data_IF_446048874394
#
_entry.id   IF_446048874394
#
_cell.length_a   1.000
_cell.length_b   1.000
_cell.length_c   1.000
_cell.angle_alpha   90.00
_cell.angle_beta   90.00
_cell.angle_gamma   90.00
#
_symmetry.space_group_name_H-M   'P 1'
#
loop_
_entity.id
_entity.type
_entity.pdbx_description
1 polymer ?
#
# COMPACT_ATOMS: atom_id res chain seq x y z
N UNK A 1 -45.87 5.23 4.09
CA UNK A 1 -44.94 4.40 5.51
C UNK A 1 -43.29 3.94 4.85
N UNK A 2 -42.17 4.37 5.94
CA UNK A 2 -41.28 3.02 5.63
C UNK A 2 -41.51 2.26 5.25
N UNK A 3 -41.13 1.19 4.71
CA UNK A 3 -40.90 -0.08 4.24
C UNK A 3 -40.65 -1.03 4.43
N UNK A 4 -39.82 -1.29 5.84
CA UNK A 4 -39.25 -1.90 6.90
C UNK A 4 -40.11 -1.45 8.39
N UNK A 5 -40.99 -0.51 8.67
CA UNK A 5 -41.41 -0.17 9.89
C UNK A 5 -42.41 -0.86 10.43
N UNK A 6 -42.86 -1.60 11.37
CA UNK A 6 -43.71 -1.97 12.61
C UNK A 6 -43.87 -1.53 14.04
N UNK A 7 -45.33 -1.21 13.90
CA UNK A 7 -45.83 -0.26 15.58
C UNK A 7 -46.07 -1.88 16.02
N UNK A 8 -45.28 -1.79 17.31
CA UNK A 8 -46.03 -2.67 18.50
C UNK A 8 -45.52 -2.14 20.01
N UNK A 9 -46.52 -2.49 20.86
CA UNK A 9 -46.83 -1.87 22.14
C UNK A 9 -46.37 0.00 22.38
N UNK A 10 -47.00 0.21 21.40
CA UNK A 10 -46.69 1.79 20.94
C UNK A 10 -44.98 2.25 21.07
N UNK A 11 -44.04 1.46 20.56
CA UNK A 11 -42.53 1.63 20.46
C UNK A 11 -42.81 0.83 18.77
N UNK A 12 -42.10 1.85 17.72
CA UNK A 12 -41.91 1.55 17.04
C UNK A 12 -40.28 0.16 16.27
N UNK A 13 -40.13 -0.87 15.46
CA UNK A 13 -39.34 -2.12 15.35
C UNK A 13 -39.04 -1.61 13.81
N UNK A 14 -37.73 -1.92 13.78
CA UNK A 14 -37.58 -2.46 12.51
C UNK A 14 -37.63 -3.92 11.57
N UNK A 15 -38.25 -3.95 10.23
CA UNK A 15 -38.37 -5.66 10.38
C UNK A 15 -38.22 -5.92 8.84
N UNK A 16 -37.49 -6.45 8.64
CA UNK A 16 -36.60 -6.65 7.27
C UNK A 16 -36.39 -8.32 6.99
N UNK A 17 -36.89 -9.06 5.94
CA UNK A 17 -36.72 -10.21 5.64
C UNK A 17 -35.28 -10.30 4.88
N UNK A 18 -34.34 -11.75 5.16
CA UNK A 18 -33.40 -12.38 5.06
C UNK A 18 -33.81 -12.84 3.63
N UNK A 19 -33.30 -12.71 2.77
CA UNK A 19 -32.99 -13.78 1.41
C UNK A 19 -32.56 -15.07 1.52
N UNK A 20 -33.17 -16.05 1.28
CA UNK A 20 -33.26 -17.63 1.74
C UNK A 20 -31.89 -18.02 1.40
N UNK A 21 -30.98 -17.28 0.43
CA UNK A 21 -29.83 -17.78 -0.25
C UNK A 21 -28.67 -17.17 1.03
N UNK A 22 -29.02 -15.89 1.74
CA UNK A 22 -27.98 -15.19 2.60
C UNK A 22 -28.38 -15.79 4.19
N UNK A 23 -29.35 -16.52 4.46
CA UNK A 23 -29.66 -16.81 5.93
C UNK A 23 -28.24 -17.33 6.57
N UNK A 24 -27.70 -18.20 5.79
CA UNK A 24 -26.76 -19.21 6.35
C UNK A 24 -25.47 -18.20 7.06
N UNK A 25 -25.40 -16.78 6.48
CA UNK A 25 -24.33 -15.52 6.77
C UNK A 25 -25.47 -14.83 7.99
N UNK A 26 -26.75 -15.09 8.61
CA UNK A 26 -26.94 -14.74 9.94
C UNK A 26 -27.45 -15.62 10.57
N UNK A 27 -27.00 -16.69 10.69
CA UNK A 27 -26.88 -17.97 11.67
C UNK A 27 -28.03 -18.67 11.60
N UNK A 28 -28.80 -18.49 10.54
CA UNK A 28 -30.23 -19.21 9.97
C UNK A 28 -31.43 -18.21 10.37
N UNK A 29 -30.99 -16.86 10.81
CA UNK A 29 -32.17 -15.71 10.87
C UNK A 29 -32.68 -15.94 9.83
N UNK A 30 -34.29 -16.04 9.85
CA UNK A 30 -35.54 -15.57 8.61
C UNK A 30 -35.63 -13.77 8.41
N UNK A 31 -35.43 -13.46 9.29
CA UNK A 31 -35.60 -11.63 9.48
C UNK A 31 -34.58 -11.14 10.35
N UNK A 32 -34.22 -9.64 10.30
CA UNK A 32 -33.70 -8.88 11.13
C UNK A 32 -34.54 -7.82 11.67
N UNK A 33 -34.73 -8.32 13.24
CA UNK A 33 -36.01 -7.77 13.88
C UNK A 33 -35.22 -7.27 15.08
N UNK A 34 -35.36 -5.91 15.53
CA UNK A 34 -35.23 -5.09 16.08
C UNK A 34 -35.98 -3.79 16.57
N UNK A 35 -36.42 -3.07 18.06
CA UNK A 35 -36.62 -1.71 18.43
C UNK A 35 -36.06 -0.44 17.85
N UNK A 36 -36.78 0.23 17.22
CA UNK A 36 -36.07 1.52 17.24
C UNK A 36 -36.30 2.57 18.13
N UNK A 37 -36.15 1.76 19.46
CA UNK A 37 -36.15 2.45 21.10
C UNK A 37 -36.95 4.10 20.92
N UNK A 38 -38.25 4.06 19.87
CA UNK A 38 -38.70 5.36 19.82
C UNK A 38 -40.42 5.16 19.98
N UNK A 39 -41.15 5.66 20.55
CA UNK A 39 -42.76 5.65 20.56
C UNK A 39 -42.65 6.87 19.57
N UNK A 40 -42.36 7.90 19.20
CA UNK A 40 -42.27 9.16 18.22
C UNK A 40 -42.03 8.71 16.80
N UNK A 41 -43.07 8.70 15.62
CA UNK A 41 -43.28 8.44 14.54
C UNK A 41 -42.23 9.23 13.54
N UNK A 42 -42.24 10.11 13.64
CA UNK A 42 -41.10 11.47 12.99
C UNK A 42 -39.92 10.83 13.44
N UNK A 43 -39.41 10.50 14.27
CA UNK A 43 -38.28 9.74 14.91
C UNK A 43 -38.03 8.30 14.55
N UNK A 44 -38.64 7.67 14.56
CA UNK A 44 -39.13 6.45 14.16
C UNK A 44 -38.71 6.30 12.20
N UNK A 45 -39.14 6.91 11.54
CA UNK A 45 -39.07 7.03 10.34
C UNK A 45 -37.50 7.61 9.81
N UNK A 46 -37.02 7.90 10.78
CA UNK A 46 -35.53 8.63 10.41
C UNK A 46 -34.31 7.17 10.72
N UNK A 47 -34.68 7.24 12.21
CA UNK A 47 -34.23 6.01 12.26
C UNK A 47 -34.47 4.71 11.51
N UNK A 48 -35.49 4.15 11.14
CA UNK A 48 -35.83 2.98 10.09
C UNK A 48 -35.18 3.30 8.69
N UNK A 49 -35.24 4.48 8.22
CA UNK A 49 -33.97 4.89 6.95
C UNK A 49 -32.58 4.70 7.41
N UNK A 50 -32.13 5.28 8.15
CA UNK A 50 -30.46 4.70 8.48
C UNK A 50 -30.48 3.23 8.46
N UNK A 51 -31.62 2.62 9.46
CA UNK A 51 -31.53 1.18 9.63
C UNK A 51 -31.39 0.47 8.24
N UNK A 52 -32.43 1.01 7.56
CA UNK A 52 -32.28 0.28 6.33
C UNK A 52 -31.11 0.09 5.05
N UNK A 53 -30.41 1.49 5.37
CA UNK A 53 -29.12 1.35 4.62
C UNK A 53 -28.13 0.15 5.02
N UNK A 54 -28.13 0.45 6.80
CA UNK A 54 -26.95 -0.52 7.32
C UNK A 54 -27.48 -1.72 6.76
N UNK A 55 -28.63 -2.41 7.39
CA UNK A 55 -28.99 -3.36 6.45
C UNK A 55 -29.09 -4.10 5.03
N UNK A 56 -29.09 -2.97 4.06
CA UNK A 56 -28.37 -2.93 2.61
C UNK A 56 -26.96 -3.47 2.98
N UNK A 57 -26.11 -2.65 3.21
CA UNK A 57 -24.90 -3.13 3.19
C UNK A 57 -23.96 -4.56 3.88
N UNK A 58 -25.35 -4.89 4.82
CA UNK A 58 -24.69 -6.60 5.47
C UNK A 58 -25.31 -7.46 4.66
N UNK A 59 -26.27 -7.23 4.17
CA UNK A 59 -27.03 -8.15 2.96
C UNK A 59 -26.11 -7.88 1.81
N UNK A 60 -25.31 -7.04 1.21
CA UNK A 60 -24.51 -6.78 0.30
C UNK A 60 -23.14 -7.60 0.37
N UNK A 61 -23.00 -7.23 1.91
CA UNK A 61 -21.70 -8.28 2.06
C UNK A 61 -21.97 -9.30 1.91
N UNK A 62 -22.99 -9.90 2.61
CA UNK A 62 -23.36 -11.49 3.00
C UNK A 62 -23.66 -12.02 1.67
N UNK A 63 -24.12 -11.25 0.49
CA UNK A 63 -24.13 -11.46 -1.37
C UNK A 63 -22.23 -11.52 -1.42
N UNK A 64 -21.22 -10.58 -1.36
CA UNK A 64 -20.55 -10.57 -1.49
C UNK A 64 -19.49 -11.73 -1.17
N UNK A 65 -19.75 -12.55 0.31
CA UNK A 65 -18.97 -13.66 0.90
C UNK A 65 -19.39 -14.62 0.34
N UNK A 66 -20.72 -14.81 -0.29
CA UNK A 66 -21.58 -16.10 -1.15
C UNK A 66 -20.97 -16.26 -2.70
N UNK A 67 -20.86 -14.83 -3.23
CA UNK A 67 -20.63 -14.70 -4.37
C UNK A 67 -18.82 -14.89 -5.31
N UNK A 68 -18.39 -14.26 -3.94
CA UNK A 68 -16.68 -14.47 -3.48
C UNK A 68 -17.05 -16.00 -3.14
N UNK A 69 -16.71 -16.88 -3.57
CA UNK A 69 -16.79 -18.55 -3.42
C UNK A 69 -15.31 -18.19 -2.95
N UNK A 70 -15.40 -19.40 -1.68
CA UNK A 70 -14.28 -19.92 -1.15
C UNK A 70 -14.08 -20.78 -1.52
N UNK A 71 -14.82 -21.44 -3.01
CA UNK A 71 -14.94 -22.57 -3.45
C UNK A 71 -15.54 -22.26 -4.91
N UNK A 72 -14.31 -21.23 -5.61
CA UNK A 72 -14.92 -21.35 -6.96
C UNK A 72 -13.92 -21.98 -7.33
N UNK A 73 -14.45 -23.42 -7.78
CA UNK A 73 -14.09 -24.60 -9.07
C UNK A 73 -13.43 -23.40 -10.38
N UNK A 74 -12.47 -22.61 -10.55
CA UNK A 74 -11.88 -22.16 -11.94
C UNK A 74 -12.04 -23.90 -11.93
N UNK A 75 -13.14 -24.18 -13.56
CA UNK A 75 -12.26 -25.40 -14.24
C UNK A 75 -11.05 -25.29 -14.11
N UNK A 76 -10.12 -26.33 -14.13
CA UNK A 76 -8.69 -26.13 -14.42
C UNK A 76 -8.34 -25.94 -15.78
N UNK A 77 -8.27 -24.88 -16.30
CA UNK A 77 -7.71 -24.40 -18.05
C UNK A 77 -7.21 -22.95 -17.30
N UNK A 78 -6.02 -22.86 -17.62
CA UNK A 78 -5.14 -21.97 -18.51
C UNK A 78 -4.48 -21.08 -16.73
N UNK A 79 -4.41 -21.43 -15.32
CA UNK A 79 -2.76 -20.49 -15.06
C UNK A 79 -1.73 -21.45 -15.45
N UNK A 80 -0.85 -20.82 -15.87
CA UNK A 80 0.22 -21.20 -16.84
C UNK A 80 0.62 -22.33 -15.73
N UNK A 81 2.02 -23.19 -16.48
CA UNK A 81 2.07 -24.73 -15.94
C UNK A 81 2.59 -24.18 -14.45
N UNK A 82 2.21 -24.31 -12.71
CA UNK A 82 2.69 -24.28 -12.21
C UNK A 82 4.15 -25.06 -11.59
N UNK A 83 5.16 -24.67 -12.13
CA UNK A 83 6.29 -25.82 -11.68
C UNK A 83 6.42 -26.48 -10.46
N UNK A 84 6.17 -27.77 -10.22
CA UNK A 84 6.29 -28.23 -8.70
C UNK A 84 7.13 -28.51 -8.40
N UNK A 85 8.12 -28.60 -9.13
CA UNK A 85 9.94 -28.61 -8.21
C UNK A 85 10.22 -27.72 -7.29
N UNK A 86 9.54 -26.26 -8.40
CA UNK A 86 9.92 -24.76 -8.16
C UNK A 86 9.24 -24.49 -7.22
N UNK A 87 7.67 -24.90 -6.86
CA UNK A 87 6.70 -24.83 -6.05
C UNK A 87 7.31 -25.03 -5.13
N UNK A 88 7.43 -26.46 -4.56
CA UNK A 88 7.67 -27.53 -3.58
C UNK A 88 9.00 -26.76 -3.19
N UNK A 89 9.78 -26.71 -3.44
CA UNK A 89 11.42 -25.76 -2.87
C UNK A 89 10.58 -24.32 -2.43
N UNK A 90 9.78 -23.61 -2.68
CA UNK A 90 9.18 -22.15 -2.65
C UNK A 90 8.31 -22.67 -1.17
N UNK A 91 7.83 -23.66 -1.36
CA UNK A 91 7.22 -23.31 -0.04
C UNK A 91 8.14 -24.11 0.79
N UNK A 92 9.35 -25.02 0.95
CA UNK A 92 9.85 -25.30 1.65
C UNK A 92 10.75 -24.18 2.44
N UNK A 93 11.17 -23.37 1.91
CA UNK A 93 12.11 -22.79 2.38
C UNK A 93 11.05 -21.54 2.96
N UNK A 94 9.66 -21.19 2.74
CA UNK A 94 9.26 -20.51 3.42
C UNK A 94 8.40 -21.00 4.90
N UNK A 95 8.64 -22.56 5.19
CA UNK A 95 8.35 -23.22 5.99
C UNK A 95 9.93 -23.48 6.98
N UNK A 96 11.05 -23.31 6.43
CA UNK A 96 11.74 -23.05 7.38
C UNK A 96 12.29 -22.27 8.22
N UNK A 97 11.47 -21.01 7.57
CA UNK A 97 11.93 -19.39 7.62
C UNK A 97 10.53 -19.20 8.90
N UNK A 98 9.69 -19.75 9.13
CA UNK A 98 8.46 -19.97 10.06
C UNK A 98 9.04 -20.88 11.21
N UNK A 99 9.52 -22.09 10.89
CA UNK A 99 10.08 -22.80 12.10
C UNK A 99 11.34 -22.54 12.54
N UNK A 100 11.99 -21.24 12.39
CA UNK A 100 13.37 -20.72 12.91
C UNK A 100 12.59 -19.23 13.83
N UNK A 101 11.39 -19.04 13.15
CA UNK A 101 10.87 -17.55 14.31
C UNK A 101 10.13 -18.53 15.21
N UNK A 102 9.28 -19.64 15.33
CA UNK A 102 8.83 -20.61 15.98
C UNK A 102 9.85 -21.07 17.05
N UNK A 103 11.35 -21.43 16.45
CA UNK A 103 12.05 -21.79 17.50
C UNK A 103 12.53 -20.65 18.23
N UNK A 104 12.30 -19.32 17.74
CA UNK A 104 13.53 -18.08 18.19
C UNK A 104 12.37 -17.76 19.05
N UNK A 105 10.76 -17.85 19.20
CA UNK A 105 9.99 -17.65 20.43
C UNK A 105 9.81 -18.46 21.13
N UNK A 106 10.19 -19.22 21.11
CA UNK A 106 10.28 -20.92 22.08
C UNK A 106 8.93 -21.49 21.56
N UNK A 107 8.04 -21.27 20.62
CA UNK A 107 6.76 -21.88 20.33
C UNK A 107 6.82 -23.27 19.09
N UNK A 108 8.23 -23.93 19.01
CA UNK A 108 8.36 -24.74 18.03
C UNK A 108 7.63 -26.22 17.91
N UNK A 109 7.34 -26.51 19.28
CA UNK A 109 6.07 -28.01 19.63
C UNK A 109 4.25 -27.39 18.81
N UNK A 110 3.99 -26.30 18.75
CA UNK A 110 3.34 -26.08 18.17
C UNK A 110 3.31 -25.41 16.69
N UNK A 111 4.17 -25.52 16.11
CA UNK A 111 4.69 -25.63 15.32
C UNK A 111 4.97 -26.79 13.77
N UNK A 112 5.23 -27.78 14.84
CA UNK A 112 5.70 -28.90 14.52
C UNK A 112 4.24 -29.91 14.78
N UNK A 113 3.27 -29.37 15.51
CA UNK A 113 1.58 -30.13 15.48
C UNK A 113 1.32 -29.95 14.45
N UNK A 114 0.93 -28.36 14.11
CA UNK A 114 0.52 -27.78 13.10
C UNK A 114 1.08 -28.53 11.44
N UNK A 115 2.22 -28.63 11.09
CA UNK A 115 3.06 -28.85 10.25
C UNK A 115 2.43 -30.52 9.57
N UNK A 116 2.29 -31.48 10.91
CA UNK A 116 1.86 -32.54 11.00
C UNK A 116 0.55 -32.97 10.43
N UNK A 117 -0.52 -32.00 10.75
CA UNK A 117 -1.96 -32.13 10.43
C UNK A 117 -2.00 -31.31 9.08
N UNK A 118 -1.25 -30.66 8.50
CA UNK A 118 -1.11 -29.56 7.17
C UNK A 118 -0.86 -30.70 6.80
N UNK A 119 0.32 -31.62 6.75
CA UNK A 119 0.90 -32.86 6.16
C UNK A 119 -0.48 -34.16 5.77
N UNK A 120 -0.89 -34.51 6.64
CA UNK A 120 -2.46 -35.30 6.42
C UNK A 120 -3.33 -34.78 5.83
N UNK A 121 -3.69 -33.25 5.95
CA UNK A 121 -4.62 -32.31 4.93
C UNK A 121 -3.84 -32.56 3.39
N UNK A 122 -3.10 -32.28 3.39
CA UNK A 122 -2.33 -32.36 1.76
C UNK A 122 -2.41 -33.96 1.33
N UNK A 123 -2.14 -35.22 2.20
CA UNK A 123 -2.38 -36.44 2.08
C UNK A 123 -3.80 -36.55 1.58
N UNK A 124 -4.65 -36.07 2.15
CA UNK A 124 -5.95 -36.28 2.43
C UNK A 124 -7.13 -35.80 0.64
N UNK A 125 -6.41 -34.31 0.39
CA UNK A 125 -6.72 -33.98 -0.94
C UNK A 125 -6.04 -34.54 -2.01
N UNK A 126 -5.00 -35.00 -2.12
CA UNK A 126 -4.35 -36.15 -3.07
C UNK A 126 -4.78 -37.39 -3.27
N UNK A 127 -5.49 -37.70 -2.19
CA UNK A 127 -6.65 -39.19 -1.89
C UNK A 127 -7.91 -38.65 -2.73
N UNK A 128 -8.28 -37.59 -3.40
CA UNK A 128 -9.52 -37.21 -3.66
C UNK A 128 -10.29 -36.73 -2.81
N UNK A 129 -10.12 -36.05 -1.59
CA UNK A 129 -10.15 -34.98 -0.75
C UNK A 129 -10.78 -33.58 -1.23
N UNK A 130 -11.50 -32.62 -0.50
CA UNK A 130 -11.80 -31.72 -1.27
C UNK A 130 -10.39 -30.37 -0.78
N UNK A 131 -10.27 -30.36 -2.25
CA UNK A 131 -8.64 -29.41 -2.30
C UNK A 131 -8.47 -27.98 -2.29
N UNK A 132 -10.03 -27.90 -2.10
CA UNK A 132 -10.09 -26.17 -1.03
C UNK A 132 -9.89 -25.10 -2.11
N UNK A 133 -9.98 -25.32 -3.41
CA UNK A 133 -9.71 -24.86 -4.39
C UNK A 133 -8.12 -24.40 -4.83
N UNK A 134 -7.19 -25.33 -4.45
CA UNK A 134 -5.70 -25.42 -4.80
C UNK A 134 -5.96 -26.71 -5.95
N UNK A 135 -4.80 -26.32 -7.33
CA UNK A 135 -4.19 -26.79 -7.83
C UNK A 135 -3.64 -28.39 -7.73
N UNK A 136 -3.71 -29.23 -8.39
CA UNK A 136 -3.08 -30.63 -7.71
C UNK A 136 -1.40 -30.52 -7.57
N UNK A 137 -0.62 -29.99 -8.35
CA UNK A 137 0.58 -28.83 -8.44
C UNK A 137 0.83 -28.32 -7.43
N UNK A 138 0.03 -27.60 -6.76
CA UNK A 138 0.01 -27.18 -5.45
C UNK A 138 -0.03 -27.80 -4.07
N UNK A 139 -1.24 -28.61 -4.31
CA UNK A 139 -1.28 -29.97 -3.07
C UNK A 139 0.55 -30.62 -2.99
N UNK A 140 0.72 -31.21 -3.97
CA UNK A 140 1.66 -31.96 -4.39
C UNK A 140 3.02 -31.14 -3.49
N UNK A 141 3.64 -30.03 -4.28
CA UNK A 141 4.04 -29.37 -3.48
C UNK A 141 4.49 -28.87 -2.00
N UNK A 142 3.12 -28.73 -1.83
CA UNK A 142 2.86 -28.23 -0.12
C UNK A 142 3.23 -29.64 0.58
N UNK A 143 2.89 -31.05 0.10
CA UNK A 143 3.08 -32.28 0.79
C UNK A 143 4.57 -32.53 1.27
N UNK A 144 4.97 -32.41 -0.17
CA UNK A 144 6.68 -32.87 -0.34
C UNK A 144 7.36 -31.45 0.66
N UNK A 145 7.32 -30.17 0.36
CA UNK A 145 7.80 -29.44 1.09
C UNK A 145 7.96 -29.53 2.48
N UNK A 146 6.20 -30.45 3.10
CA UNK A 146 5.79 -30.30 4.80
C UNK A 146 6.60 -31.99 5.26
N UNK A 147 6.55 -32.85 4.15
CA UNK A 147 7.11 -33.75 4.50
C UNK A 147 8.83 -33.39 4.92
N UNK A 148 9.50 -32.89 3.66
CA UNK A 148 10.83 -32.74 3.93
C UNK A 148 10.89 -31.84 4.94
N UNK A 149 10.14 -31.44 5.63
CA UNK A 149 10.47 -30.06 7.37
C UNK A 149 10.81 -31.27 7.97
N UNK A 150 9.63 -32.27 7.73
CA UNK A 150 9.58 -33.29 9.21
C UNK A 150 10.14 -34.42 9.49
N UNK A 151 10.88 -34.89 8.10
CA UNK A 151 11.06 -36.10 7.95
C UNK A 151 12.89 -35.68 7.77
N UNK A 152 13.32 -34.83 6.94
CA UNK A 152 14.59 -34.46 6.31
C UNK A 152 14.74 -34.77 4.58
N UNK A 153 13.24 -36.10 4.28
CA UNK A 153 13.63 -36.72 2.88
C UNK A 153 13.43 -35.59 2.09
N UNK A 154 14.12 -35.60 0.90
CA UNK A 154 13.95 -34.80 -0.09
C UNK A 154 14.52 -33.22 0.36
N UNK A 155 14.65 -33.16 1.34
CA UNK A 155 14.97 -31.87 2.21
C UNK A 155 16.44 -30.53 1.13
N UNK A 156 17.48 -31.52 1.33
CA UNK A 156 18.67 -31.30 0.44
C UNK A 156 18.10 -30.73 -0.89
N UNK A 157 17.45 -31.69 -1.78
CA UNK A 157 17.32 -31.14 -3.25
C UNK A 157 16.08 -29.95 -3.21
N UNK A 158 14.91 -29.89 -2.42
CA UNK A 158 14.39 -28.72 -1.97
C UNK A 158 14.98 -27.60 -1.52
N UNK A 159 16.04 -27.72 -0.44
CA UNK A 159 17.07 -26.36 -0.37
C UNK A 159 17.77 -25.58 -1.59
N UNK A 160 18.39 -27.01 -2.00
CA UNK A 160 18.75 -26.59 -3.52
C UNK A 160 18.53 -25.75 -4.94
N UNK A 161 17.38 -26.73 -4.95
CA UNK A 161 16.03 -26.45 -5.94
C UNK A 161 15.91 -24.51 -5.37
N UNK A 162 15.68 -24.48 -4.03
CA UNK A 162 15.30 -23.13 -3.62
C UNK A 162 16.27 -22.25 -3.91
N UNK A 163 17.66 -22.49 -3.29
CA UNK A 163 18.46 -21.48 -3.75
C UNK A 163 18.72 -21.28 -5.38
N UNK A 164 18.22 -22.25 -6.17
CA UNK A 164 18.48 -21.92 -7.79
C UNK A 164 17.57 -21.04 -7.92
N UNK A 165 16.08 -21.19 -7.86
CA UNK A 165 14.85 -20.66 -7.57
C UNK A 165 15.00 -19.40 -7.21
N UNK A 166 15.44 -19.52 -5.89
CA UNK A 166 15.81 -17.74 -5.40
C UNK A 166 17.27 -17.22 -6.37
N UNK A 167 18.18 -17.47 -6.86
CA UNK A 167 18.92 -17.16 -7.78
C UNK A 167 18.73 -16.60 -9.13
N UNK A 168 17.79 -17.66 -9.38
CA UNK A 168 16.98 -17.37 -11.18
C UNK A 168 15.64 -16.36 -10.66
N UNK A 169 15.03 -15.89 -9.83
CA UNK A 169 14.54 -14.90 -9.54
C UNK A 169 15.10 -13.39 -8.80
N UNK A 170 16.36 -13.47 -8.58
CA UNK A 170 17.48 -12.49 -8.33
C UNK A 170 18.30 -12.23 -9.33
N UNK A 171 18.34 -13.40 -10.50
CA UNK A 171 18.83 -12.82 -11.70
C UNK A 171 17.76 -12.46 -12.81
N UNK A 172 16.44 -12.11 -12.62
CA UNK A 172 15.67 -11.12 -13.12
C UNK A 172 16.13 -9.70 -12.71
N UNK A 173 16.70 -9.85 -11.84
CA UNK A 173 17.46 -7.98 -11.53
C UNK A 173 18.95 -8.00 -12.16
N UNK A 174 19.08 -7.87 -13.71
CA UNK A 174 20.45 -7.78 -14.01
C UNK A 174 21.09 -6.77 -12.85
N UNK A 175 22.07 -7.18 -12.50
CA UNK A 175 23.17 -6.33 -11.51
C UNK A 175 23.86 -5.17 -12.62
N UNK A 176 23.36 -5.16 -14.25
CA UNK A 176 24.27 -4.01 -14.79
C UNK A 176 22.80 -2.69 -15.06
N UNK A 177 21.73 -3.01 -14.26
CA UNK A 177 20.88 -1.97 -13.96
C UNK A 177 21.39 -0.55 -12.78
N UNK A 178 21.20 0.93 -13.56
CA UNK A 178 21.74 2.37 -13.30
C UNK A 178 21.31 1.89 -11.45
N UNK A 179 22.23 2.94 -10.94
CA UNK A 179 21.73 3.22 -9.68
C UNK A 179 20.69 4.76 -9.93
N UNK A 180 19.93 4.81 -8.88
CA UNK A 180 18.97 6.08 -8.85
C UNK A 180 19.68 7.51 -9.27
N UNK A 181 20.86 7.72 -8.51
CA UNK A 181 20.97 9.04 -9.11
C UNK A 181 21.97 8.95 -10.53
N UNK A 182 22.36 8.15 -10.93
CA UNK A 182 22.42 7.96 -12.82
C UNK A 182 21.25 7.84 -13.38
N UNK A 183 19.93 7.42 -12.84
CA UNK A 183 18.97 7.08 -14.07
C UNK A 183 18.52 8.71 -13.70
N UNK A 184 18.58 9.47 -12.46
CA UNK A 184 18.15 10.83 -12.79
C UNK A 184 18.94 11.47 -13.55
N UNK A 185 20.65 11.23 -13.51
CA UNK A 185 21.11 11.65 -15.02
C UNK A 185 20.95 11.91 -16.37
N UNK A 186 20.17 10.20 -16.24
CA UNK A 186 19.63 9.76 -17.53
C UNK A 186 18.53 10.62 -18.16
N UNK A 187 17.76 10.84 -17.30
CA UNK A 187 15.87 11.29 -17.11
C UNK A 187 16.50 12.80 -17.54
N UNK A 188 17.36 13.80 -17.03
CA UNK A 188 17.54 14.86 -16.82
C UNK A 188 17.89 15.35 -18.47
N UNK A 189 18.99 14.75 -19.15
CA UNK A 189 19.10 14.62 -20.05
C UNK A 189 18.37 14.77 -21.12
N UNK A 190 17.50 13.65 -20.75
CA UNK A 190 16.23 13.51 -22.27
C UNK A 190 14.92 15.10 -21.72
N UNK A 191 14.67 14.86 -20.65
CA UNK A 191 13.51 15.23 -20.28
C UNK A 191 13.98 17.11 -20.37
N UNK A 192 15.34 17.17 -19.96
CA UNK A 192 15.39 18.67 -19.69
C UNK A 192 14.46 19.55 -18.30
N UNK A 193 14.46 19.08 -17.62
CA UNK A 193 13.92 20.16 -16.46
C UNK A 193 15.10 20.82 -15.86
N UNK A 194 14.51 21.91 -14.65
CA UNK A 194 15.08 23.05 -14.44
C UNK A 194 16.05 22.13 -13.13
N UNK A 195 16.97 23.09 -13.35
CA UNK A 195 18.48 22.42 -12.43
C UNK A 195 17.49 21.90 -10.74
N UNK A 196 16.85 23.14 -10.71
CA UNK A 196 16.31 22.78 -8.86
C UNK A 196 15.06 21.92 -8.91
N UNK A 197 14.81 21.37 -9.69
CA UNK A 197 14.17 20.36 -9.84
C UNK A 197 14.70 18.70 -9.99
N UNK A 198 16.16 18.74 -10.74
CA UNK A 198 17.03 17.80 -10.82
C UNK A 198 17.54 17.82 -9.01
N UNK A 199 17.38 18.94 -8.24
CA UNK A 199 18.18 18.87 -7.10
C UNK A 199 16.99 18.02 -5.70
N UNK A 200 15.97 18.80 -5.82
CA UNK A 200 14.89 18.25 -5.00
C UNK A 200 14.95 16.22 -5.49
N UNK A 201 14.66 15.85 -6.84
CA UNK A 201 14.75 14.41 -6.97
C UNK A 201 16.05 13.71 -6.36
N UNK A 202 17.01 14.60 -6.82
CA UNK A 202 18.12 13.71 -5.96
C UNK A 202 17.91 13.44 -4.41
N UNK A 203 17.71 14.91 -4.05
CA UNK A 203 17.59 15.01 -2.48
C UNK A 203 16.93 13.53 -1.98
N UNK A 204 15.21 13.34 -2.57
CA UNK A 204 14.45 11.94 -2.48
C UNK A 204 15.13 10.80 -2.88
N UNK A 205 15.74 10.74 -3.84
CA UNK A 205 16.44 9.64 -3.74
C UNK A 205 17.48 9.14 -2.92
N UNK A 206 18.34 10.65 -2.06
CA UNK A 206 19.51 10.18 -1.31
C UNK A 206 18.73 9.53 0.44
N UNK A 207 17.51 10.10 0.44
CA UNK A 207 16.42 10.24 1.37
C UNK A 207 15.97 8.10 1.44
N UNK A 208 15.72 8.60 0.16
CA UNK A 208 15.38 6.69 0.37
C UNK A 208 16.36 5.79 -0.03
N UNK A 209 17.12 5.63 -0.84
CA UNK A 209 18.54 5.10 0.37
C UNK A 209 19.05 5.04 1.50
N UNK A 210 19.18 6.22 2.06
CA UNK A 210 19.27 6.19 3.63
C UNK A 210 18.30 5.58 4.53
N UNK A 211 16.98 4.97 3.76
CA UNK A 211 16.37 3.91 4.61
C UNK A 211 16.39 2.56 4.22
N UNK A 212 16.63 2.47 2.64
CA UNK A 212 16.84 0.98 2.30
C UNK A 212 17.63 0.46 2.03
N UNK A 213 18.92 0.96 2.02
CA UNK A 213 20.39 1.18 1.80
C UNK A 213 20.47 1.33 0.16
N UNK A 214 21.55 1.36 -0.33
CA UNK A 214 22.14 1.68 -1.67
C UNK A 214 21.77 0.57 -2.92
N UNK A 215 21.14 0.56 -3.41
CA UNK A 215 21.31 -0.48 -4.22
C UNK A 215 20.38 -0.16 -6.07
N UNK A 216 20.72 -0.93 -7.10
CA UNK A 216 20.77 -0.87 -8.03
C UNK A 216 18.94 -0.40 -8.44
N UNK A 217 18.98 0.23 -9.29
CA UNK A 217 17.04 0.22 -9.98
C UNK A 217 16.75 -1.19 -10.32
N UNK A 218 16.83 -2.41 -10.59
CA UNK A 218 16.58 -3.61 -10.77
C UNK A 218 16.10 -4.20 -9.76
N UNK A 219 17.04 -4.03 -8.71
CA UNK A 219 16.87 -4.72 -7.38
C UNK A 219 15.80 -3.73 -6.37
N UNK A 220 15.22 -2.86 -6.65
CA UNK A 220 14.05 -2.10 -5.70
C UNK A 220 13.21 -2.62 -5.83
N UNK A 221 12.46 -3.22 -4.64
CA UNK A 221 11.04 -3.77 -4.73
C UNK A 221 10.15 -2.41 -4.23
N UNK A 222 8.88 -3.19 -4.16
CA UNK A 222 7.76 -2.97 -3.54
C UNK A 222 7.56 -2.17 -2.46
N UNK A 223 8.24 -3.28 -1.46
CA UNK A 223 8.16 -3.46 -0.24
C UNK A 223 9.73 -1.92 0.30
N UNK A 224 10.18 -1.94 -0.84
CA UNK A 224 11.20 -0.70 -0.29
C UNK A 224 10.20 0.88 -0.05
N UNK A 225 9.57 0.65 -1.78
CA UNK A 225 8.80 1.85 -1.61
C UNK A 225 7.85 2.19 -0.20
N UNK A 226 7.10 0.99 0.01
CA UNK A 226 6.55 0.96 1.48
C UNK A 226 7.00 1.30 2.97
N UNK A 227 8.37 0.79 2.87
CA UNK A 227 9.70 1.10 4.16
C UNK A 227 9.60 2.09 3.92
N UNK A 228 10.37 3.09 3.21
CA UNK A 228 9.77 4.69 2.73
C UNK A 228 8.93 5.49 2.84
N UNK A 229 7.71 5.18 2.41
CA UNK A 229 6.26 5.59 2.76
C UNK A 229 6.63 6.06 4.21
N UNK A 230 6.58 4.87 4.70
CA UNK A 230 6.35 4.58 6.39
C UNK A 230 7.35 5.75 7.18
N UNK A 231 8.54 5.23 6.80
CA UNK A 231 9.57 6.34 7.62
C UNK A 231 9.32 7.82 7.56
N UNK A 232 8.55 8.15 6.51
CA UNK A 232 7.96 9.71 5.95
C UNK A 232 7.21 9.75 6.97
N UNK A 233 5.60 9.13 6.93
CA UNK A 233 5.18 8.93 8.00
C UNK A 233 5.32 9.04 9.72
N UNK A 234 6.62 8.32 10.08
CA UNK A 234 7.16 8.14 11.42
C UNK A 234 7.18 9.60 11.41
N UNK A 235 8.31 10.33 10.51
CA UNK A 235 8.91 11.07 10.72
C UNK A 235 8.10 12.60 11.04
N UNK A 236 6.72 12.23 10.69
CA UNK A 236 5.90 13.49 11.40
C UNK A 236 5.82 14.34 9.76
N UNK A 237 5.55 13.87 8.39
CA UNK A 237 6.01 14.86 7.19
C UNK A 237 4.41 14.74 6.98
N UNK A 238 4.28 16.38 6.40
CA UNK A 238 2.99 16.55 6.00
C UNK A 238 2.34 15.68 4.97
N UNK A 239 1.52 14.94 4.56
CA UNK A 239 0.60 14.00 3.56
C UNK A 239 0.92 15.07 2.32
N UNK A 240 1.02 15.64 1.83
CA UNK A 240 0.95 16.53 0.79
C UNK A 240 2.61 16.30 0.64
N UNK A 241 3.40 16.44 1.36
CA UNK A 241 5.16 16.84 1.07
C UNK A 241 5.84 14.80 0.95
N UNK A 242 4.53 13.92 1.40
CA UNK A 242 4.69 12.69 1.42
C UNK A 242 4.53 12.24 -0.30
N UNK A 243 3.12 12.48 -0.73
CA UNK A 243 3.03 12.63 -1.60
C UNK A 243 3.85 12.75 -3.02
N UNK A 244 4.64 14.25 -2.42
CA UNK A 244 5.28 14.73 -3.70
C UNK A 244 6.99 14.16 -3.51
N UNK A 245 7.21 13.65 -2.51
CA UNK A 245 8.37 12.44 -2.63
C UNK A 245 8.11 11.09 -3.29
N UNK A 246 7.07 10.57 -3.00
CA UNK A 246 6.66 9.32 -3.53
C UNK A 246 6.22 9.14 -5.25
N UNK A 247 5.86 10.77 -5.75
CA UNK A 247 5.53 10.78 -7.21
C UNK A 247 6.68 10.93 -7.61
N UNK A 248 8.28 11.25 -7.25
CA UNK A 248 9.10 11.47 -7.35
C UNK A 248 10.12 10.41 -8.04
N UNK A 249 9.31 9.49 -7.16
CA UNK A 249 10.09 7.89 -7.73
C UNK A 249 9.54 6.81 -8.67
N UNK A 250 7.60 7.39 -8.67
CA UNK A 250 6.90 6.69 -9.11
C UNK A 250 7.33 7.57 -10.75
N UNK A 251 7.56 8.58 -10.78
CA UNK A 251 8.10 9.07 -12.01
C UNK A 251 9.53 8.55 -12.84
N UNK A 252 10.16 8.34 -11.98
CA UNK A 252 11.44 7.65 -12.41
C UNK A 252 11.65 6.44 -12.57
N UNK A 253 10.43 5.83 -11.67
CA UNK A 253 10.48 4.20 -12.16
C UNK A 253 9.68 4.12 -13.32
N UNK A 254 8.73 5.07 -13.61
CA UNK A 254 8.06 5.22 -15.21
C UNK A 254 9.41 5.54 -16.34
N UNK A 255 10.10 6.04 -16.04
CA UNK A 255 11.36 6.55 -16.72
C UNK A 255 11.60 5.52 -17.49
N UNK A 256 12.57 4.24 -16.17
CA UNK A 256 13.06 3.28 -16.25
C UNK A 256 12.56 2.29 -17.07
N UNK A 257 11.05 1.75 -16.92
CA UNK A 257 10.15 1.54 -17.68
C UNK A 257 9.90 1.55 -19.27
N UNK A 258 9.81 2.36 -19.08
CA UNK A 258 9.73 3.48 -20.42
C UNK A 258 11.11 3.18 -21.36
N UNK A 259 12.26 3.34 -20.71
CA UNK A 259 13.77 2.59 -21.54
C UNK A 259 14.01 1.62 -21.47
N UNK A 260 13.35 0.66 -21.31
CA UNK A 260 13.46 -1.01 -20.59
C UNK A 260 14.26 -1.26 -20.03
N UNK A 261 14.47 -0.71 -18.70
CA UNK A 261 16.07 -0.51 -18.00
C UNK A 261 15.08 -1.26 -16.74
N UNK A 262 14.14 -1.32 -16.34
CA UNK A 262 12.81 -2.51 -15.48
C UNK A 262 11.94 -2.37 -16.17
N UNK A 263 11.08 -4.09 -15.83
CA UNK A 263 10.24 -5.06 -16.61
C UNK A 263 8.94 -4.18 -15.84
N UNK A 264 9.11 -3.92 -14.77
CA UNK A 264 7.60 -3.74 -13.77
C UNK A 264 7.82 -2.28 -12.78
N UNK A 265 7.21 -1.09 -12.59
CA UNK A 265 7.41 0.09 -11.84
C UNK A 265 7.14 -0.74 -10.32
N UNK A 266 7.80 -0.62 -9.59
CA UNK A 266 7.69 -0.92 -7.80
C UNK A 266 6.91 0.00 -7.28
N UNK A 267 6.76 1.28 -7.69
CA UNK A 267 5.66 2.51 -6.88
C UNK A 267 4.60 2.44 -7.21
N UNK A 268 4.43 1.95 -8.31
CA UNK A 268 2.86 2.41 -9.33
C UNK A 268 1.84 2.48 -8.47
N UNK A 269 1.66 1.51 -7.31
CA UNK A 269 0.68 1.23 -6.79
C UNK A 269 0.52 1.64 -5.23
N UNK A 270 1.34 2.51 -5.20
CA UNK A 270 1.93 2.97 -4.05
C UNK A 270 1.30 5.07 -3.78
N UNK A 271 0.31 4.78 -2.57
CA UNK A 271 -0.72 6.28 -2.42
C UNK A 271 0.16 6.64 -1.39
N UNK A 272 0.18 8.21 -1.34
CA UNK A 272 0.34 8.70 0.29
C UNK A 272 -1.25 8.44 0.73
N UNK A 273 -0.97 8.77 2.09
CA UNK A 273 -1.99 9.09 3.07
C UNK A 273 -2.97 10.48 2.30
N UNK A 274 -4.57 9.92 2.58
CA UNK A 274 -5.03 11.18 2.24
C UNK A 274 -4.76 12.35 3.34
N UNK A 275 -4.58 13.66 2.52
CA UNK A 275 -4.46 14.88 3.77
C UNK A 275 -6.19 14.99 4.12
N UNK A 276 -6.06 15.11 5.37
CA UNK A 276 -7.38 16.20 6.00
C UNK A 276 -7.08 17.71 5.61
N UNK A 277 -7.71 18.07 5.21
CA UNK A 277 -8.10 19.41 4.28
C UNK A 277 -7.99 20.52 5.15
N UNK A 278 -6.83 21.03 6.17
CA UNK A 278 -6.62 22.03 6.32
C UNK A 278 -6.46 23.15 5.71
N UNK A 279 -7.06 23.77 4.60
CA UNK A 279 -6.82 24.65 3.54
C UNK A 279 -7.09 25.92 4.46
N UNK A 280 -5.76 26.29 5.19
CA UNK A 280 -5.07 28.07 5.55
C UNK A 280 -5.05 28.35 4.40
N UNK A 281 -6.44 29.00 3.42
CA UNK A 281 -6.37 29.50 2.40
C UNK A 281 -5.13 30.65 2.35
N UNK A 282 -4.21 30.63 1.82
CA UNK A 282 -3.31 31.97 2.02
C UNK A 282 -4.26 33.14 1.16
N UNK A 283 -4.80 34.05 2.67
CA UNK A 283 -4.99 35.34 2.16
C UNK A 283 -4.84 36.48 1.78
N UNK A 284 -5.59 37.20 0.89
CA UNK A 284 -4.82 38.10 0.13
C UNK A 284 -4.35 39.57 0.73
N UNK A 285 -3.29 39.90 1.19
CA UNK A 285 -3.25 40.89 1.90
C UNK A 285 -4.18 42.27 1.97
N UNK A 286 -5.28 42.47 2.72
CA UNK A 286 -6.08 43.72 2.01
C UNK A 286 -5.20 45.10 2.78
N UNK A 287 -5.43 46.03 2.44
CA UNK A 287 -5.20 47.28 2.08
C UNK A 287 -4.29 47.87 3.55
N UNK A 288 -4.98 47.31 4.70
CA UNK A 288 -4.30 47.81 6.30
C UNK A 288 -3.06 46.95 6.18
N UNK A 289 -2.73 45.53 5.99
CA UNK A 289 -1.74 44.68 5.63
C UNK A 289 -1.07 45.37 4.94
N UNK A 290 -1.35 45.70 3.58
CA UNK A 290 -0.64 46.31 2.93
C UNK A 290 0.45 47.73 3.43
N UNK A 291 -0.80 48.71 3.73
CA UNK A 291 -0.22 50.11 4.64
C UNK A 291 1.09 49.62 5.52
N UNK A 292 0.90 48.19 6.69
CA UNK A 292 1.52 48.41 7.29
C UNK A 292 2.71 47.83 7.20
N UNK A 293 3.21 46.63 6.20
CA UNK A 293 4.11 46.25 5.65
C UNK A 293 5.06 47.65 5.23
N UNK A 294 4.15 48.20 4.09
CA UNK A 294 4.79 49.01 3.24
C UNK A 294 5.27 50.62 4.15
N UNK A 295 4.03 50.73 5.13
CA UNK A 295 4.68 51.99 5.89
C UNK A 295 5.53 51.77 7.33
N UNK A 296 6.61 50.05 7.04
CA UNK A 296 7.53 50.23 8.06
C UNK A 296 8.50 50.82 7.31
N UNK A 297 9.88 51.04 8.72
CA UNK A 297 11.43 52.54 8.17
C UNK A 297 11.67 51.82 6.97
N UNK A 298 11.85 50.50 6.68
CA UNK A 298 12.40 49.59 6.00
C UNK A 298 12.10 50.32 4.33
N UNK A 299 10.73 50.31 4.27
CA UNK A 299 10.47 51.42 2.93
C UNK A 299 10.05 52.90 3.04
N UNK A 300 10.10 53.18 4.32
CA UNK A 300 9.80 54.89 4.03
C UNK A 300 11.19 55.52 4.42
N UNK A 301 12.26 55.13 4.98
CA UNK A 301 13.20 55.93 5.42
C UNK A 301 14.35 55.59 4.94
N UNK A 302 14.69 54.01 3.51
CA UNK A 302 15.94 54.38 3.09
C UNK A 302 16.88 53.60 4.10
N UNK A 303 16.54 52.92 4.86
CA UNK A 303 17.22 52.06 5.74
C UNK A 303 17.27 50.86 5.08
N UNK A 304 18.44 50.89 4.39
CA UNK A 304 19.00 49.30 3.94
C UNK A 304 18.55 48.16 4.82
N UNK A 305 17.55 47.12 4.10
CA UNK A 305 17.04 45.79 5.45
C UNK A 305 18.42 45.20 5.84
N UNK A 306 19.05 45.18 7.23
CA UNK A 306 20.08 44.49 7.61
C UNK A 306 19.74 43.38 7.26
N UNK A 307 20.82 42.57 6.79
CA UNK A 307 20.60 41.32 6.73
C UNK A 307 20.25 40.68 7.42
N UNK A 308 18.94 39.86 7.14
CA UNK A 308 18.40 38.78 7.93
C UNK A 308 19.90 37.43 8.69
N UNK A 309 20.79 37.65 9.58
CA UNK A 309 21.33 37.14 10.16
C UNK A 309 21.71 35.71 10.02
N UNK A 310 21.95 35.13 9.07
CA UNK A 310 21.78 33.77 8.51
C UNK A 310 23.35 33.11 7.89
N UNK A 311 24.60 33.29 8.58
CA UNK A 311 25.80 32.74 8.24
C UNK A 311 26.17 32.51 6.63
N UNK A 312 26.63 33.39 6.07
CA UNK A 312 27.22 33.35 4.81
C UNK A 312 27.92 34.83 3.97
N UNK A 313 28.66 35.42 4.52
CA UNK A 313 29.40 36.56 3.90
C UNK A 313 29.36 36.55 2.19
N UNK A 314 29.06 37.68 1.83
CA UNK A 314 29.05 38.14 0.31
C UNK A 314 28.70 39.65 0.36
N UNK A 315 29.80 40.88 0.64
CA UNK A 315 29.66 41.69 0.20
C UNK A 315 29.21 42.10 -0.86
N UNK A 316 28.70 42.68 -1.17
CA UNK A 316 27.98 43.53 -2.76
C UNK A 316 27.90 44.55 -1.82
N UNK A 317 29.26 45.47 -2.27
CA UNK A 317 29.26 47.19 -2.13
C UNK A 317 28.55 47.43 -3.87
N UNK A 318 27.60 48.34 -3.21
CA UNK A 318 27.07 49.27 -4.07
C UNK A 318 28.07 50.04 -5.24
N UNK A 319 27.35 50.18 -6.22
CA UNK A 319 27.61 51.15 -7.73
C UNK A 319 27.06 50.47 -8.80
N UNK A 320 25.95 50.42 -9.16
CA UNK A 320 25.16 49.82 -10.62
C UNK A 320 23.41 51.18 -10.33
N UNK A 321 23.49 52.47 -10.99
CA UNK A 321 22.58 53.07 -11.25
C UNK A 321 21.90 52.48 -12.29
N UNK A 322 20.84 51.95 -12.27
CA UNK A 322 19.97 51.69 -13.73
C UNK A 322 18.89 53.01 -13.71
N UNK A 323 19.40 53.68 -14.45
CA UNK A 323 18.25 54.57 -15.39
C UNK A 323 17.34 53.84 -15.88
N UNK A 324 15.97 54.10 -15.82
CA UNK A 324 14.49 53.34 -16.02
C UNK A 324 14.44 54.54 -17.57
N UNK A 325 14.26 53.77 -18.35
CA UNK A 325 14.17 54.91 -19.89
C UNK A 325 12.74 54.32 -20.09
N UNK A 326 11.24 55.12 -19.81
CA UNK A 326 10.32 55.12 -20.50
C UNK A 326 10.29 54.93 -21.99
N UNK A 327 9.63 54.03 -22.65
CA UNK A 327 9.29 54.07 -23.97
C UNK A 327 7.71 53.85 -23.84
N UNK A 328 6.73 54.86 -24.50
CA UNK A 328 5.46 54.61 -25.30
C UNK A 328 6.04 53.63 -26.43
#
# INVERSE_FOLDING_TARGET
MPTHLKKRDGVYYFRRVIPEALRPAFNGKRELVFSLRTKDYAEACKRCRAAAVQSDKELDAARAMIASPSGGGAKPADAAPIDREAYAAAAFAALQRKRDAAFSAGDLPTFDAEARENLELYQAMLEGGDNLGLSLAQVEGMQRATKALLTGDGAAVLASAAAVSGKQKQAVAKPDTPMLPELIDKWAAEKQPKARSVDMWRRTCAMFYAVNGEKPVGAITKADVLAFKSHLIAEGKAPATVDSRLNHLRSLFRFAVENDIIATDPAASVKAPPAKRAKEARLPYDADALKAVFGSAIYTKGREAEPWGGGGGLLATSAGALHWRSAW
#
